data_IF_316924601558
#
_entry.id   IF_316924601558
#
_cell.length_a   1.000
_cell.length_b   1.000
_cell.length_c   1.000
_cell.angle_alpha   90.00
_cell.angle_beta   90.00
_cell.angle_gamma   90.00
#
_symmetry.space_group_name_H-M   'P 1'
#
loop_
_entity.id
_entity.type
_entity.pdbx_description
1 polymer ?
#
# COMPACT_ATOMS: atom_id res chain seq x y z
N UNK A 1 5.39 5.33 -9.32
CA UNK A 1 6.77 4.30 -9.01
C UNK A 1 7.53 4.16 -9.42
N UNK A 2 8.64 3.97 -8.61
CA UNK A 2 10.13 4.46 -8.39
C UNK A 2 10.61 2.74 -7.94
N UNK A 3 11.78 2.51 -8.76
CA UNK A 3 12.55 1.45 -8.93
C UNK A 3 14.01 2.31 -8.90
N UNK A 4 14.23 1.03 -8.31
CA UNK A 4 16.24 0.92 -7.95
C UNK A 4 16.87 -0.24 -8.04
N UNK A 5 17.89 -0.61 -8.36
CA UNK A 5 18.54 -2.24 -8.21
C UNK A 5 19.30 -2.17 -9.53
N UNK A 6 19.66 -4.03 -9.88
CA UNK A 6 19.84 -4.33 -10.87
C UNK A 6 19.32 -5.50 -11.46
N UNK A 7 19.69 -5.96 -12.18
CA UNK A 7 19.37 -7.44 -12.90
C UNK A 7 18.94 -8.68 -11.64
N UNK A 8 19.75 -8.26 -10.80
CA UNK A 8 19.58 -9.36 -9.54
C UNK A 8 18.75 -9.31 -8.29
N UNK A 9 18.80 -7.69 -8.29
CA UNK A 9 17.44 -7.51 -7.43
C UNK A 9 17.28 -5.93 -7.24
N UNK A 10 15.96 -5.72 -7.15
CA UNK A 10 15.18 -4.63 -7.37
C UNK A 10 14.45 -4.12 -5.97
N UNK A 11 14.24 -2.94 -5.99
CA UNK A 11 13.86 -2.34 -5.02
C UNK A 11 12.64 -1.44 -5.67
N UNK A 12 11.48 -1.85 -5.76
CA UNK A 12 10.24 -0.41 -5.84
C UNK A 12 9.46 -0.09 -4.62
N UNK A 13 9.18 1.55 -5.12
CA UNK A 13 8.36 2.28 -3.94
C UNK A 13 7.47 2.83 -5.00
N UNK A 14 5.87 2.99 -4.35
CA UNK A 14 4.61 3.28 -4.64
C UNK A 14 3.77 3.54 -3.91
N UNK A 15 2.89 4.26 -4.14
CA UNK A 15 1.38 4.47 -3.61
C UNK A 15 0.30 3.84 -4.08
N UNK A 16 0.06 2.44 -4.73
CA UNK A 16 -0.59 2.19 -5.75
C UNK A 16 -2.53 2.78 -4.98
N UNK A 17 -2.94 2.98 -6.42
CA UNK A 17 -4.44 3.73 -6.09
C UNK A 17 -5.16 2.21 -5.43
N UNK A 18 -5.16 1.37 -5.90
CA UNK A 18 -6.34 0.50 -5.66
C UNK A 18 -5.67 -0.22 -4.01
N UNK A 19 -4.73 -0.04 -3.36
CA UNK A 19 -4.35 0.12 -2.43
C UNK A 19 -5.03 1.12 -1.36
N UNK A 20 -4.95 2.55 -2.19
CA UNK A 20 -5.81 3.24 -1.51
C UNK A 20 -7.71 3.67 -1.33
N UNK A 21 -7.47 2.78 -2.37
CA UNK A 21 -9.02 2.42 -3.10
C UNK A 21 -9.95 1.68 -1.91
N UNK A 22 -9.31 -0.12 -1.55
CA UNK A 22 -9.60 -0.61 -0.81
C UNK A 22 -8.98 -0.01 0.93
N UNK A 23 -8.48 0.74 1.10
CA UNK A 23 -8.16 1.28 2.42
C UNK A 23 -8.87 2.57 2.56
N UNK A 24 -9.44 3.72 1.78
CA UNK A 24 -10.75 3.88 1.59
C UNK A 24 -12.47 3.53 2.00
N UNK A 25 -12.12 2.31 0.85
CA UNK A 25 -13.45 1.85 1.43
C UNK A 25 -13.67 1.06 2.95
N UNK A 26 -12.24 0.62 3.67
CA UNK A 26 -12.31 -0.18 4.52
C UNK A 26 -13.14 1.34 5.71
N UNK A 27 -12.66 2.34 5.33
CA UNK A 27 -12.97 3.66 6.53
C UNK A 27 -14.37 3.94 6.39
N UNK A 28 -14.79 3.92 4.86
CA UNK A 28 -15.69 4.51 4.69
C UNK A 28 -16.76 3.28 5.04
N UNK A 29 -16.58 1.86 4.84
CA UNK A 29 -17.45 0.91 5.36
C UNK A 29 -17.17 0.71 6.95
N UNK A 30 -16.84 1.52 7.99
CA UNK A 30 -16.72 1.58 9.16
C UNK A 30 -16.11 0.46 9.76
N UNK A 31 -15.02 -0.25 8.91
CA UNK A 31 -14.42 -1.88 9.43
C UNK A 31 -13.13 -1.74 9.89
N UNK A 32 -12.20 -0.17 9.98
CA UNK A 32 -11.34 -0.23 10.60
C UNK A 32 -10.75 -0.27 11.65
N UNK A 33 -12.01 -0.92 12.87
CA UNK A 33 -11.41 -1.75 14.24
C UNK A 33 -11.56 -3.23 13.96
N UNK A 34 -12.14 -3.28 12.69
CA UNK A 34 -12.79 -5.20 12.51
C UNK A 34 -11.48 -5.76 11.56
N UNK A 35 -10.68 -4.98 11.00
CA UNK A 35 -9.79 -4.91 9.85
C UNK A 35 -8.24 -4.70 10.28
N UNK A 36 -8.27 -3.85 11.71
CA UNK A 36 -7.39 -3.23 12.07
C UNK A 36 -6.02 -4.52 11.96
N UNK A 37 -5.76 -5.66 11.57
CA UNK A 37 -4.56 -6.71 11.93
C UNK A 37 -4.24 -6.49 10.67
N UNK A 38 -5.08 -6.18 9.58
CA UNK A 38 -4.26 -5.87 8.43
C UNK A 38 -3.50 -4.67 7.89
N UNK A 39 -3.60 -3.90 8.54
CA UNK A 39 -2.99 -2.60 8.51
C UNK A 39 -3.91 -1.14 9.12
N UNK A 40 -3.10 -0.30 10.12
CA UNK A 40 -3.82 0.57 10.96
C UNK A 40 -4.86 1.21 9.96
N UNK A 41 -5.78 2.07 10.55
CA UNK A 41 -6.44 3.46 10.18
C UNK A 41 -6.10 4.07 9.30
N UNK A 42 -6.68 4.75 8.38
CA UNK A 42 -6.42 5.73 7.23
C UNK A 42 -6.34 7.68 7.96
N UNK A 43 -5.07 8.38 7.64
CA UNK A 43 -4.70 9.26 7.90
C UNK A 43 -4.65 10.56 6.63
N UNK A 44 -5.55 11.54 6.57
CA UNK A 44 -6.54 11.31 7.61
C UNK A 44 -7.45 10.18 7.22
N UNK A 45 -8.70 9.98 8.27
CA UNK A 45 -9.75 9.20 8.72
C UNK A 45 -11.16 9.88 7.25
N UNK A 46 -11.47 9.06 7.35
CA UNK A 46 -12.79 9.03 6.46
C UNK A 46 -14.00 8.94 7.68
N UNK A 47 -14.51 9.54 7.61
CA UNK A 47 -16.06 9.18 8.18
C UNK A 47 -17.19 7.97 7.06
N UNK A 48 -17.65 7.24 8.23
CA UNK A 48 -18.04 6.16 7.44
C UNK A 48 -19.25 6.59 6.62
N UNK A 49 -19.66 6.08 5.97
CA UNK A 49 -21.40 6.18 5.05
C UNK A 49 -22.06 5.59 5.92
N UNK A 50 -23.39 5.77 5.83
CA UNK A 50 -24.51 4.85 5.98
C UNK A 50 -24.45 3.93 5.39
N UNK A 51 -24.45 2.43 6.12
CA UNK A 51 -24.46 1.80 5.32
C UNK A 51 -25.69 0.86 5.17
N UNK A 52 -26.48 1.34 5.40
CA UNK A 52 -28.15 0.75 5.14
C UNK A 52 -28.15 -0.60 5.90
N UNK A 53 -29.11 -1.67 4.65
CA UNK A 53 -28.51 -2.97 5.01
C UNK A 53 -27.65 -3.63 4.48
N UNK A 54 -26.11 -3.89 4.51
CA UNK A 54 -24.91 -3.83 4.22
C UNK A 54 -24.85 -4.21 5.56
N UNK A 55 -24.87 -5.96 5.44
CA UNK A 55 -24.10 -7.49 6.11
C UNK A 55 -22.61 -6.87 6.62
N UNK A 56 -22.08 -6.37 8.12
CA UNK A 56 -21.12 -5.98 8.43
C UNK A 56 -20.11 -7.13 7.99
N UNK A 57 -20.48 -7.98 8.30
CA UNK A 57 -19.38 -9.75 8.57
C UNK A 57 -18.92 -10.18 7.52
N UNK A 58 -20.12 -10.16 5.86
CA UNK A 58 -20.28 -10.82 4.73
C UNK A 58 -18.80 -9.35 4.20
N UNK A 59 -19.45 -7.69 4.66
CA UNK A 59 -18.82 -6.66 3.86
C UNK A 59 -16.72 -7.12 4.48
N UNK A 60 -17.08 -7.16 5.61
CA UNK A 60 -15.66 -7.35 6.24
C UNK A 60 -14.71 -8.45 5.68
N UNK A 61 -15.11 -9.47 5.58
CA UNK A 61 -14.89 -10.91 4.79
C UNK A 61 -13.95 -10.53 3.26
N UNK A 62 -15.04 -9.84 2.94
CA UNK A 62 -15.06 -9.78 1.11
C UNK A 62 -14.07 -8.65 0.76
N UNK A 63 -13.61 -7.63 1.85
CA UNK A 63 -12.92 -7.09 1.58
C UNK A 63 -11.75 -7.63 2.35
N UNK A 64 -11.14 -8.03 3.07
CA UNK A 64 -10.17 -8.86 3.32
C UNK A 64 -9.69 -10.10 1.97
N UNK A 65 -10.64 -10.65 1.93
CA UNK A 65 -10.59 -11.42 0.32
C UNK A 65 -9.88 -10.51 -1.27
N UNK A 66 -10.77 -9.16 -1.50
CA UNK A 66 -9.87 -8.75 -1.96
C UNK A 66 -8.80 -7.53 -1.44
N UNK A 67 -8.11 -7.77 -0.24
CA UNK A 67 -6.84 -7.06 0.05
C UNK A 67 -6.19 -7.82 0.12
N UNK A 68 -6.33 -9.10 0.56
CA UNK A 68 -5.39 -10.44 0.00
C UNK A 68 -4.76 -10.26 -1.28
N UNK A 69 -5.93 -10.52 -2.55
CA UNK A 69 -5.72 -10.44 -3.91
C UNK A 69 -4.99 -9.00 -4.76
N UNK A 70 -5.01 -7.99 -4.00
CA UNK A 70 -4.33 -7.13 -4.69
C UNK A 70 -3.24 -6.37 -3.89
N UNK A 71 -2.99 -6.78 -2.72
CA UNK A 71 -1.52 -6.39 -1.69
C UNK A 71 -0.31 -6.72 -2.64
N UNK A 72 -0.58 -7.76 -2.65
CA UNK A 72 1.06 -8.23 -3.81
C UNK A 72 1.07 -7.95 -5.25
N UNK A 73 2.20 -6.73 -5.56
CA UNK A 73 2.00 -6.10 -6.69
C UNK A 73 1.96 -7.06 -8.07
N UNK A 74 2.18 -8.50 -7.88
CA UNK A 74 2.50 -9.03 -9.33
C UNK A 74 0.79 -9.75 -9.12
N UNK A 75 0.06 -9.54 -8.55
CA UNK A 75 -1.45 -10.24 -8.34
C UNK A 75 -2.83 -8.93 -8.60
N UNK A 76 -2.02 -7.41 -8.62
CA UNK A 76 -3.09 -6.50 -8.83
C UNK A 76 -3.65 -6.25 -10.12
N UNK A 77 -4.83 -6.47 -10.15
CA UNK A 77 -5.66 -5.98 -11.25
C UNK A 77 -5.36 -4.78 -11.78
N UNK A 78 -5.40 -4.17 -13.20
CA UNK A 78 -5.34 -2.88 -13.66
C UNK A 78 -7.03 -2.46 -13.28
N UNK A 79 -6.54 -0.72 -12.43
CA UNK A 79 -7.64 -0.16 -11.99
C UNK A 79 -8.68 0.40 -12.81
N UNK A 80 -8.50 -0.17 -13.92
CA UNK A 80 -9.52 0.48 -14.92
C UNK A 80 -10.97 -0.90 -14.92
N UNK A 81 -10.62 -1.33 -13.99
CA UNK A 81 -11.70 -2.52 -13.15
C UNK A 81 -12.72 -2.43 -12.46
N UNK A 82 -12.18 -0.87 -11.74
CA UNK A 82 -12.87 -0.25 -10.69
C UNK A 82 -13.93 1.09 -10.97
N UNK A 83 -14.36 0.47 -12.14
CA UNK A 83 -15.30 2.30 -12.45
C UNK A 83 -16.51 1.96 -12.87
N UNK A 84 -17.36 2.84 -12.88
CA UNK A 84 -19.04 2.56 -13.11
C UNK A 84 -18.84 2.40 -14.47
N UNK A 85 -20.39 1.79 -15.25
CA UNK A 85 -21.33 1.65 -14.26
C UNK A 85 -20.86 0.22 -13.72
N UNK A 86 -20.45 -0.41 -14.08
CA UNK A 86 -19.93 -2.30 -13.51
C UNK A 86 -18.48 -2.21 -13.00
N UNK A 87 -18.52 -2.58 -11.62
CA UNK A 87 -17.41 -3.35 -10.62
C UNK A 87 -17.33 -4.61 -11.35
N UNK A 88 -16.71 -5.23 -12.21
CA UNK A 88 -16.33 -6.19 -12.57
C UNK A 88 -15.50 -6.99 -11.46
N UNK A 89 -14.43 -6.42 -10.88
CA UNK A 89 -13.79 -7.38 -9.29
C UNK A 89 -14.59 -7.38 -8.56
N UNK A 90 -16.19 -6.81 -8.46
CA UNK A 90 -16.63 -7.18 -7.11
C UNK A 90 -18.12 -8.06 -7.31
N UNK A 91 -17.95 -8.63 -8.58
CA UNK A 91 -19.56 -9.18 -9.44
C UNK A 91 -19.46 -10.75 -8.48
N UNK A 92 -18.36 -11.02 -7.46
CA UNK A 92 -18.55 -11.96 -5.79
C UNK A 92 -18.47 -11.77 -4.35
N UNK A 93 -18.76 -10.13 -4.55
CA UNK A 93 -18.82 -9.35 -3.48
C UNK A 93 -19.73 -8.38 -3.75
N UNK A 94 -20.69 -8.92 -3.42
CA UNK A 94 -22.08 -8.18 -3.17
C UNK A 94 -21.99 -6.94 -2.41
N UNK A 95 -21.70 -7.28 -1.28
CA UNK A 95 -21.81 -6.08 0.11
C UNK A 95 -20.69 -5.09 -0.31
N UNK A 96 -19.81 -5.57 -0.85
CA UNK A 96 -18.48 -4.73 -1.07
C UNK A 96 -18.72 -4.04 -2.66
N UNK A 97 -19.27 -4.45 -3.39
CA UNK A 97 -20.27 -3.85 -4.62
C UNK A 97 -20.88 -2.85 -3.92
N UNK A 98 -22.00 -3.18 -3.71
CA UNK A 98 -23.17 -2.15 -2.90
C UNK A 98 -22.21 -0.99 -2.18
N UNK A 99 -21.24 -1.16 -0.97
CA UNK A 99 -20.51 0.18 -0.35
C UNK A 99 -19.69 0.83 -1.75
N UNK A 100 -19.33 0.29 -2.51
CA UNK A 100 -18.65 1.31 -3.41
C UNK A 100 -19.64 1.98 -4.54
N UNK A 101 -21.11 1.34 -4.84
CA UNK A 101 -21.71 2.45 -5.47
C UNK A 101 -22.04 3.22 -4.53
N UNK A 102 -22.11 3.61 -3.41
CA UNK A 102 -22.59 4.43 -2.54
C UNK A 102 -21.80 5.19 -1.94
N UNK A 103 -20.69 5.36 -1.91
CA UNK A 103 -19.58 5.77 -2.19
C UNK A 103 -18.51 6.09 -2.65
N UNK A 104 -18.40 5.51 -4.18
CA UNK A 104 -17.38 5.64 -5.14
C UNK A 104 -16.65 6.47 -5.51
N UNK A 105 -17.60 8.01 -5.86
CA UNK A 105 -17.01 9.39 -5.96
C UNK A 105 -16.57 10.25 -4.88
N UNK A 106 -16.64 9.65 -3.66
CA UNK A 106 -15.98 9.85 -2.06
C UNK A 106 -14.79 9.05 -2.20
N UNK A 107 -14.68 8.29 -2.48
CA UNK A 107 -13.09 7.51 -2.08
C UNK A 107 -12.57 7.80 -3.04
N UNK A 108 -12.65 7.40 -4.46
CA UNK A 108 -11.95 8.25 -5.80
C UNK A 108 -11.56 9.30 -5.56
N UNK A 109 -12.21 10.51 -5.36
CA UNK A 109 -11.63 12.20 -5.16
C UNK A 109 -10.60 11.71 -3.87
N UNK A 110 -10.83 11.47 -2.17
CA UNK A 110 -9.98 10.83 -1.67
C UNK A 110 -8.06 9.84 -2.54
N UNK A 111 -8.60 8.95 -2.99
CA UNK A 111 -7.31 8.60 -3.54
C UNK A 111 -6.64 9.24 -4.26
N UNK A 112 -7.93 10.01 -5.25
CA UNK A 112 -6.71 10.79 -5.79
C UNK A 112 -5.88 12.28 -5.40
N UNK A 113 -6.29 12.88 -4.06
CA UNK A 113 -5.51 13.66 -3.05
C UNK A 113 -4.23 12.78 -2.74
N UNK A 114 -4.70 11.68 -2.06
CA UNK A 114 -3.90 10.78 -0.80
C UNK A 114 -2.63 10.88 -2.44
N UNK A 115 -2.74 9.84 -3.79
CA UNK A 115 -1.89 9.89 -4.86
C UNK A 115 -1.14 11.25 -4.96
N UNK A 116 -1.80 12.02 -4.94
CA UNK A 116 -1.06 13.22 -5.63
C UNK A 116 -0.61 14.19 -4.40
N UNK A 117 -0.74 14.25 -3.10
CA UNK A 117 0.28 13.73 -2.10
C UNK A 117 1.47 13.67 -2.31
N UNK A 118 1.47 12.07 -2.28
CA UNK A 118 2.53 11.08 -2.63
C UNK A 118 3.29 11.63 -3.44
N UNK A 119 3.01 11.86 -4.91
CA UNK A 119 3.84 12.42 -5.94
C UNK A 119 4.45 13.62 -5.40
N UNK A 120 3.65 14.43 -4.88
CA UNK A 120 4.24 15.90 -4.99
C UNK A 120 5.79 15.46 -3.41
N UNK A 121 5.39 15.02 -3.20
CA UNK A 121 6.68 14.40 -1.70
C UNK A 121 7.68 13.86 -2.73
N UNK A 122 7.51 12.74 -3.66
CA UNK A 122 8.55 12.47 -4.38
C UNK A 122 8.95 13.30 -5.12
N UNK A 123 8.75 14.06 -5.55
CA UNK A 123 9.31 14.76 -6.51
C UNK A 123 9.75 16.08 -5.53
N UNK A 124 9.42 16.13 -4.47
CA UNK A 124 10.93 16.97 -3.53
C UNK A 124 11.67 16.63 -3.18
N UNK A 125 12.23 15.18 -3.86
CA UNK A 125 13.58 14.65 -3.00
C UNK A 125 14.06 14.65 -4.54
N UNK A 126 15.68 14.88 -3.78
CA UNK A 126 16.73 14.62 -5.20
C UNK A 126 16.66 13.12 -5.76
N UNK A 127 16.89 12.10 -4.78
CA UNK A 127 17.06 11.04 -4.68
C UNK A 127 16.01 9.86 -3.96
N UNK A 128 15.20 9.56 -4.36
CA UNK A 128 14.49 8.63 -3.30
C UNK A 128 14.43 7.52 -2.79
N UNK A 129 14.88 7.11 -3.65
CA UNK A 129 15.94 5.57 -3.41
C UNK A 129 17.01 5.46 -3.11
N UNK A 130 17.72 6.48 -3.35
CA UNK A 130 19.13 6.13 -2.95
C UNK A 130 19.43 5.66 -2.04
N UNK A 131 19.01 6.21 -0.62
CA UNK A 131 19.15 5.21 0.91
C UNK A 131 19.10 4.18 0.57
N UNK A 132 18.15 3.71 -0.19
CA UNK A 132 18.28 1.60 -0.79
C UNK A 132 19.32 1.37 -1.23
N UNK A 133 19.78 2.12 -2.19
CA UNK A 133 21.14 1.16 -2.82
C UNK A 133 21.91 1.70 -2.48
N UNK A 134 22.35 2.49 -1.85
CA UNK A 134 23.58 2.44 -0.91
C UNK A 134 23.97 1.47 0.44
N UNK A 135 22.60 1.41 0.82
CA UNK A 135 22.50 1.06 1.76
C UNK A 135 23.15 -0.82 1.07
N UNK A 136 22.34 -1.53 -0.30
CA UNK A 136 22.80 -3.05 -0.71
C UNK A 136 24.02 -2.74 -1.17
N UNK A 137 24.61 -1.72 -1.70
CA UNK A 137 26.27 -1.69 -2.44
C UNK A 137 26.56 -1.89 -0.62
N UNK A 138 26.63 -0.96 -0.20
CA UNK A 138 27.49 -1.56 1.28
C UNK A 138 27.70 -2.77 1.71
N UNK A 139 26.39 -3.33 1.95
CA UNK A 139 26.11 -4.50 2.49
C UNK A 139 27.06 -5.48 1.35
N UNK A 140 27.30 -5.54 0.40
CA UNK A 140 27.73 -6.16 -0.88
C UNK A 140 29.26 -6.21 -0.72
N UNK A 141 29.41 -5.29 -0.28
CA UNK A 141 31.06 -4.71 -0.32
C UNK A 141 31.05 -5.32 1.15
N UNK A 142 30.71 -5.17 2.25
CA UNK A 142 31.13 -6.01 3.70
C UNK A 142 31.57 -7.56 3.48
N UNK A 143 30.10 -7.87 2.19
CA UNK A 143 30.17 -9.51 2.28
C UNK A 143 31.03 -10.07 1.48
N UNK A 144 32.04 -9.21 0.58
CA UNK A 144 32.71 -9.34 -0.66
C UNK A 144 32.15 -10.23 -1.39
N UNK A 145 30.30 -10.66 -1.80
CA UNK A 145 30.00 -11.12 -2.69
C UNK A 145 28.71 -10.22 -3.01
N UNK A 146 28.20 -10.50 -4.09
CA UNK A 146 27.01 -9.88 -4.90
C UNK A 146 25.91 -10.30 -3.69
N UNK A 147 24.60 -9.97 -3.82
CA UNK A 147 23.50 -10.15 -3.44
C UNK A 147 22.45 -11.47 -4.18
N UNK A 148 22.04 -12.54 -3.57
CA UNK A 148 21.09 -12.97 -4.09
C UNK A 148 19.90 -12.28 -4.69
N UNK A 149 19.36 -12.66 -5.38
CA UNK A 149 17.90 -12.58 -6.27
C UNK A 149 16.95 -12.17 -5.37
N UNK A 150 16.37 -10.63 -5.43
CA UNK A 150 15.69 -10.69 -4.50
C UNK A 150 14.61 -9.66 -4.88
N UNK A 151 13.59 -9.52 -4.55
CA UNK A 151 12.45 -8.62 -5.41
C UNK A 151 11.86 -7.79 -3.66
N UNK A 152 11.85 -5.99 -3.49
CA UNK A 152 11.00 -5.92 -2.32
C UNK A 152 10.21 -4.63 -3.21
N UNK A 153 9.06 -4.81 -2.80
CA UNK A 153 7.85 -4.15 -3.16
C UNK A 153 7.32 -3.15 -1.63
N UNK A 154 8.03 -1.97 -1.68
CA UNK A 154 7.03 -0.78 -0.52
C UNK A 154 5.99 0.33 -0.99
N UNK A 155 4.92 0.16 -0.35
CA UNK A 155 3.77 0.38 -0.61
C UNK A 155 3.55 1.35 0.39
N UNK A 156 3.70 2.74 0.04
CA UNK A 156 3.58 3.48 0.81
C UNK A 156 1.87 4.01 1.09
N UNK A 157 1.36 3.90 2.31
CA UNK A 157 0.29 4.43 2.66
C UNK A 157 -0.18 5.61 3.54
N UNK A 158 -1.30 6.62 3.72
CA UNK A 158 -1.63 7.11 4.59
C UNK A 158 -2.24 6.02 5.44
N UNK A 159 -1.51 6.23 6.61
CA UNK A 159 -1.87 5.05 7.29
C UNK A 159 -1.65 6.21 8.70
N UNK A 160 -2.37 5.91 9.75
CA UNK A 160 -1.87 6.62 11.24
C UNK A 160 -0.50 6.09 11.90
N UNK A 161 0.25 6.63 12.26
CA UNK A 161 1.51 6.17 13.01
C UNK A 161 2.72 5.84 12.35
N UNK A 162 3.85 5.66 12.53
CA UNK A 162 4.95 5.59 12.11
C UNK A 162 5.32 3.95 11.93
N UNK A 163 5.06 3.30 10.97
CA UNK A 163 5.49 2.05 10.92
C UNK A 163 5.65 1.29 9.76
N UNK A 164 5.79 -0.15 9.36
CA UNK A 164 5.68 -0.55 8.35
C UNK A 164 5.28 -2.20 8.18
N UNK A 165 4.65 -2.81 7.47
CA UNK A 165 3.95 -4.12 7.99
C UNK A 165 3.82 -5.05 6.33
N UNK A 166 4.68 -6.29 7.28
CA UNK A 166 4.82 -7.07 6.36
C UNK A 166 3.54 -8.02 5.70
N UNK A 167 2.95 -7.71 4.37
CA UNK A 167 1.78 -8.40 3.64
C UNK A 167 2.00 -8.88 2.75
N UNK A 168 3.21 -9.25 2.40
CA UNK A 168 3.47 -10.47 1.73
C UNK A 168 5.03 -10.41 1.76
N UNK A 169 5.32 -12.07 1.14
CA UNK A 169 6.97 -12.10 1.28
C UNK A 169 7.92 -10.85 0.56
N UNK A 170 7.43 -10.65 -0.49
CA UNK A 170 8.04 -9.99 -1.21
C UNK A 170 7.44 -8.27 -0.95
N UNK A 171 6.50 -7.37 -0.11
CA UNK A 171 5.96 -6.39 -0.27
C UNK A 171 5.73 -6.40 1.07
N UNK A 172 6.16 -5.08 1.90
CA UNK A 172 5.95 -4.41 2.39
C UNK A 172 5.16 -3.09 2.77
N UNK A 173 3.65 -2.64 2.76
CA UNK A 173 3.47 -1.69 3.70
C UNK A 173 4.13 -0.66 4.28
N UNK A 174 4.27 0.50 4.04
CA UNK A 174 4.84 1.76 4.63
C UNK A 174 4.19 3.16 5.19
N UNK A 175 3.99 3.65 6.52
CA UNK A 175 3.23 4.85 6.56
C UNK A 175 4.01 5.59 6.24
N UNK A 176 3.50 6.69 5.13
CA UNK A 176 3.79 8.00 4.90
C UNK A 176 4.55 8.83 6.15
N UNK A 177 4.09 9.03 7.27
CA UNK A 177 5.20 9.23 8.46
C UNK A 177 6.54 8.71 8.37
N UNK A 178 6.57 7.42 8.46
CA UNK A 178 8.00 6.77 8.57
C UNK A 178 8.22 7.38 7.00
N UNK A 179 7.93 7.24 6.14
CA UNK A 179 8.44 7.22 4.78
C UNK A 179 9.12 8.62 4.75
N UNK A 180 8.60 9.46 5.33
CA UNK A 180 8.97 11.04 5.32
C UNK A 180 10.02 11.77 6.15
N UNK A 181 10.21 10.73 7.22
CA UNK A 181 11.27 10.96 7.97
C UNK A 181 12.34 10.29 7.63
N UNK A 182 13.50 10.56 6.39
CA UNK A 182 14.51 9.97 5.75
C UNK A 182 15.31 9.27 6.77
N UNK A 183 16.00 9.59 8.39
CA UNK A 183 16.79 9.08 9.82
C UNK A 183 15.49 7.70 9.63
N UNK A 184 14.71 7.96 10.35
CA UNK A 184 13.87 6.91 10.81
C UNK A 184 13.60 5.40 9.23
N UNK A 185 13.71 6.00 8.26
CA UNK A 185 13.23 5.64 7.69
C UNK A 185 14.66 4.67 6.85
N UNK A 186 15.48 5.02 6.56
CA UNK A 186 16.96 4.41 6.49
C UNK A 186 17.32 3.66 8.11
N UNK A 187 17.06 3.80 9.05
CA UNK A 187 17.40 3.07 10.46
C UNK A 187 16.24 1.46 10.14
N UNK A 188 14.93 1.64 9.83
CA UNK A 188 14.05 1.06 9.11
C UNK A 188 14.57 -0.02 8.69
N UNK A 189 15.03 0.61 7.68
CA UNK A 189 15.73 -0.23 5.93
C UNK A 189 16.61 -1.01 6.33
N UNK A 190 17.55 -0.33 6.96
CA UNK A 190 19.16 -1.38 7.26
C UNK A 190 18.93 -2.88 7.39
N UNK A 191 18.10 -3.17 8.72
CA UNK A 191 17.92 -4.91 9.23
C UNK A 191 17.44 -5.58 8.13
N UNK A 192 16.45 -5.05 6.86
CA UNK A 192 15.53 -5.50 5.90
C UNK A 192 16.22 -5.61 4.91
N UNK A 193 17.32 -4.84 4.75
CA UNK A 193 18.66 -4.49 3.50
C UNK A 193 19.54 -5.62 4.43
N UNK A 194 20.04 -6.03 5.44
CA UNK A 194 20.90 -7.06 6.00
C UNK A 194 20.33 -8.14 5.57
N UNK A 195 18.68 -8.80 6.05
CA UNK A 195 18.65 -10.20 6.11
C UNK A 195 18.01 -10.42 4.68
N UNK A 196 18.18 -9.47 3.60
CA UNK A 196 18.23 -9.87 2.02
C UNK A 196 19.74 -10.51 1.11
N UNK A 197 20.55 -9.73 2.18
CA UNK A 197 21.68 -9.50 1.49
C UNK A 197 22.78 -10.42 1.74
#
# INVERSE_FOLDING_TARGET
MLVEGSIRWQITEDCPRDLLLALALRELGGLSDICEEQIPPADPMLEPVDRGGIDTDALAAQWRGWWAGIVRRATRPFISQVRPPHFEVFDRALELQELVYNCYDTAMAWVEDRHAEYLRAVAAREHPLADAYELVQRRQFELRRQSGSFRLDLEVLPVRGVGAWVVAPDTVIISQTLRYDPVAFREWLKPVVIALV
#
